data_IF_442442049776
#
_entry.id   IF_442442049776
#
_cell.length_a   1.000
_cell.length_b   1.000
_cell.length_c   1.000
_cell.angle_alpha   90.00
_cell.angle_beta   90.00
_cell.angle_gamma   90.00
#
_symmetry.space_group_name_H-M   'P 1'
#
loop_
_entity.id
_entity.type
_entity.pdbx_description
1 polymer ?
#
# COMPACT_ATOMS: atom_id res chain seq x y z
N UNK A 1 -3.36 -13.26 -29.65
CA UNK A 1 -3.70 -13.94 -27.93
C UNK A 1 -1.87 -14.26 -28.75
N UNK A 2 -1.19 -13.79 -27.68
CA UNK A 2 0.30 -14.08 -27.64
C UNK A 2 0.25 -15.33 -26.47
N UNK A 3 0.74 -17.14 -26.72
CA UNK A 3 0.21 -17.94 -25.85
C UNK A 3 1.79 -17.78 -25.12
N UNK A 4 1.62 -17.20 -24.04
CA UNK A 4 2.14 -17.55 -22.57
C UNK A 4 3.76 -18.66 -22.69
N UNK A 5 4.74 -18.93 -23.18
CA UNK A 5 5.17 -20.35 -23.31
C UNK A 5 4.61 -20.76 -21.86
N UNK A 6 4.72 -20.18 -20.55
CA UNK A 6 4.39 -20.62 -19.33
C UNK A 6 2.80 -20.31 -18.93
N UNK A 7 2.57 -21.08 -18.16
CA UNK A 7 1.12 -20.63 -17.75
C UNK A 7 1.46 -19.97 -16.25
N UNK A 8 0.02 -19.03 -16.21
CA UNK A 8 -0.16 -17.98 -14.73
C UNK A 8 0.29 -19.14 -13.65
N UNK A 9 -0.30 -20.28 -13.02
CA UNK A 9 0.16 -20.79 -12.12
C UNK A 9 1.53 -21.34 -12.25
N UNK A 10 2.17 -21.74 -13.18
CA UNK A 10 3.76 -22.22 -12.93
C UNK A 10 4.28 -20.86 -12.52
N UNK A 11 4.07 -19.19 -13.07
CA UNK A 11 5.00 -18.19 -12.58
C UNK A 11 4.95 -17.67 -10.96
N UNK A 12 3.66 -18.31 -10.60
CA UNK A 12 2.89 -17.66 -9.71
C UNK A 12 3.62 -18.89 -8.32
N UNK A 13 3.26 -20.12 -8.97
CA UNK A 13 4.26 -21.27 -7.89
C UNK A 13 5.68 -20.84 -8.04
N UNK A 14 6.44 -20.57 -8.92
CA UNK A 14 8.22 -19.59 -9.34
C UNK A 14 8.19 -18.67 -8.28
N UNK A 15 7.40 -17.87 -8.03
CA UNK A 15 7.54 -16.46 -7.56
C UNK A 15 7.50 -17.01 -5.85
N UNK A 16 6.27 -17.75 -5.37
CA UNK A 16 6.41 -18.41 -4.00
C UNK A 16 7.72 -19.31 -3.45
N UNK A 17 7.99 -19.82 -4.44
CA UNK A 17 9.77 -21.03 -3.95
C UNK A 17 10.54 -19.98 -3.97
N UNK A 18 10.40 -18.93 -4.88
CA UNK A 18 11.70 -18.34 -4.83
C UNK A 18 11.64 -16.90 -3.14
N UNK A 19 10.46 -16.88 -2.77
CA UNK A 19 10.48 -15.98 -1.17
C UNK A 19 10.81 -17.29 -0.44
N UNK A 20 10.47 -18.28 -0.20
CA UNK A 20 10.52 -19.48 0.50
C UNK A 20 11.71 -19.41 0.53
N UNK A 21 12.86 -19.86 -0.83
CA UNK A 21 14.23 -20.27 -0.59
C UNK A 21 15.04 -18.72 -0.34
N UNK A 22 14.36 -17.86 -0.57
CA UNK A 22 15.13 -16.51 0.14
C UNK A 22 14.97 -16.33 1.54
N UNK A 23 13.96 -16.69 2.09
CA UNK A 23 13.83 -16.47 3.22
C UNK A 23 14.34 -17.40 3.99
N UNK A 24 14.34 -18.77 4.10
CA UNK A 24 15.15 -20.17 4.92
C UNK A 24 16.38 -19.94 4.60
N UNK A 25 17.02 -20.14 2.65
CA UNK A 25 18.82 -20.28 2.95
C UNK A 25 19.54 -19.06 3.02
N UNK A 26 18.82 -18.10 3.21
CA UNK A 26 19.95 -16.78 3.37
C UNK A 26 20.66 -17.10 1.77
N UNK A 27 20.21 -17.20 1.00
CA UNK A 27 21.11 -17.69 -0.39
C UNK A 27 21.08 -16.46 -1.47
N UNK A 28 22.38 -16.39 -2.04
CA UNK A 28 22.36 -15.30 -2.70
C UNK A 28 21.01 -15.18 -3.82
N UNK A 29 20.82 -14.15 -4.76
CA UNK A 29 19.55 -14.05 -5.51
C UNK A 29 20.09 -15.38 -6.82
N UNK A 30 21.09 -15.27 -7.12
CA UNK A 30 21.47 -16.17 -8.16
C UNK A 30 21.66 -17.42 -7.54
N UNK A 31 21.81 -17.75 -6.45
CA UNK A 31 22.28 -19.25 -6.19
C UNK A 31 20.38 -20.50 -6.02
N UNK A 32 19.45 -18.85 -5.60
CA UNK A 32 18.03 -19.27 -5.75
C UNK A 32 17.38 -19.39 -7.29
N UNK A 33 17.80 -18.31 -7.95
CA UNK A 33 17.29 -18.79 -9.45
C UNK A 33 17.77 -20.15 -10.38
N UNK A 34 18.74 -20.11 -10.05
CA UNK A 34 19.59 -21.88 -10.68
C UNK A 34 19.00 -22.67 -9.83
N UNK A 35 18.30 -23.01 -8.12
CA UNK A 35 17.81 -23.66 -7.84
C UNK A 35 16.42 -24.29 -8.40
N UNK A 36 16.06 -22.94 -8.32
CA UNK A 36 14.60 -23.23 -8.57
C UNK A 36 14.39 -23.52 -10.21
N UNK A 37 15.23 -22.56 -10.91
CA UNK A 37 15.20 -22.86 -12.51
C UNK A 37 15.20 -24.14 -12.50
N UNK A 38 16.37 -24.90 -12.17
CA UNK A 38 16.57 -26.37 -12.39
C UNK A 38 15.16 -27.17 -11.88
N UNK A 39 14.52 -26.58 -11.03
CA UNK A 39 13.60 -27.62 -10.46
C UNK A 39 12.07 -27.46 -11.36
N UNK A 40 11.70 -26.43 -11.56
CA UNK A 40 10.89 -26.45 -12.94
C UNK A 40 10.74 -26.25 -14.22
N UNK A 41 12.15 -26.73 -14.65
CA UNK A 41 12.50 -26.63 -16.25
C UNK A 41 12.46 -25.17 -16.78
N UNK A 42 13.14 -24.38 -16.00
CA UNK A 42 12.56 -22.55 -16.22
C UNK A 42 14.01 -21.82 -16.35
N UNK A 43 14.06 -21.26 -17.47
CA UNK A 43 15.53 -20.31 -17.58
C UNK A 43 15.58 -19.55 -16.26
N UNK A 44 16.88 -19.88 -15.66
CA UNK A 44 17.06 -18.70 -14.99
C UNK A 44 16.56 -17.28 -15.03
N UNK A 45 17.17 -16.58 -16.34
CA UNK A 45 16.63 -14.92 -16.94
C UNK A 45 15.53 -15.02 -17.01
N UNK A 46 14.74 -15.89 -16.91
CA UNK A 46 12.96 -16.18 -17.28
C UNK A 46 12.60 -16.00 -15.62
N UNK A 47 13.09 -16.56 -14.87
CA UNK A 47 12.56 -16.27 -13.37
C UNK A 47 12.78 -14.99 -12.85
N UNK A 48 14.26 -14.46 -12.90
CA UNK A 48 14.49 -13.07 -12.80
C UNK A 48 13.71 -12.09 -13.24
N UNK A 49 13.20 -11.98 -14.85
CA UNK A 49 12.94 -11.22 -15.15
C UNK A 49 10.77 -10.99 -14.54
N UNK A 50 10.55 -12.39 -14.22
CA UNK A 50 9.42 -12.31 -13.45
C UNK A 50 9.96 -11.83 -11.82
N UNK A 51 10.59 -12.29 -11.41
CA UNK A 51 10.72 -11.34 -9.95
C UNK A 51 10.89 -10.20 -10.13
N UNK A 52 11.49 -9.27 -11.02
CA UNK A 52 11.70 -8.31 -11.14
C UNK A 52 10.53 -7.20 -11.45
N UNK A 53 10.03 -7.96 -12.27
CA UNK A 53 8.28 -7.74 -12.61
C UNK A 53 7.31 -7.60 -11.23
N UNK A 54 7.57 -8.43 -10.39
CA UNK A 54 7.00 -8.92 -9.71
C UNK A 54 7.23 -7.46 -8.32
N UNK A 55 8.25 -7.36 -8.05
CA UNK A 55 9.18 -6.65 -7.45
C UNK A 55 8.90 -4.84 -7.69
N UNK A 56 9.05 -4.76 -8.84
CA UNK A 56 8.33 -3.38 -9.37
C UNK A 56 6.90 -2.98 -8.76
N UNK A 57 6.08 -3.92 -9.47
CA UNK A 57 4.50 -3.91 -8.98
C UNK A 57 4.18 -3.38 -7.52
N UNK A 58 4.85 -4.91 -6.84
CA UNK A 58 4.93 -4.11 -5.45
C UNK A 58 5.46 -3.20 -4.94
N UNK A 59 6.14 -2.35 -5.24
CA UNK A 59 6.27 -1.16 -5.30
C UNK A 59 5.67 0.23 -5.74
N UNK A 60 4.80 0.06 -6.97
CA UNK A 60 4.08 0.74 -7.64
C UNK A 60 2.76 0.67 -6.70
N UNK A 61 2.32 -0.75 -6.29
CA UNK A 61 1.16 -0.49 -5.10
C UNK A 61 1.57 0.15 -3.77
N UNK A 62 2.67 -0.14 -3.71
CA UNK A 62 3.14 0.74 -2.34
C UNK A 62 3.17 2.07 -2.26
N UNK A 63 3.96 2.55 -3.46
CA UNK A 63 3.93 3.88 -3.57
C UNK A 63 2.10 4.44 -3.97
N UNK A 64 1.53 3.87 -4.48
CA UNK A 64 0.06 4.38 -4.49
C UNK A 64 -0.47 3.97 -3.57
N UNK A 65 -0.16 3.40 -2.71
CA UNK A 65 -1.30 3.30 -1.13
C UNK A 65 -0.80 4.60 -0.62
N UNK A 66 0.81 4.75 -0.21
CA UNK A 66 0.95 6.24 0.19
C UNK A 66 0.78 7.61 -0.20
N UNK A 67 0.56 7.23 -1.29
CA UNK A 67 -0.39 8.90 -2.15
C UNK A 67 -1.76 9.33 -2.17
N UNK A 68 -2.39 7.96 -1.44
CA UNK A 68 -3.72 7.49 -1.15
C UNK A 68 -3.83 8.42 0.42
N UNK A 69 -3.13 7.41 1.03
CA UNK A 69 -3.15 8.07 2.02
C UNK A 69 -2.80 9.26 2.84
N UNK A 70 -1.74 9.86 2.01
CA UNK A 70 -1.25 11.31 2.03
C UNK A 70 -2.14 12.48 1.48
N UNK A 71 -3.22 11.99 0.46
CA UNK A 71 -4.25 12.76 0.47
C UNK A 71 -5.50 12.69 1.52
N UNK A 72 -6.03 11.34 2.02
CA UNK A 72 -6.87 11.43 3.13
C UNK A 72 -6.49 12.28 4.38
N UNK A 73 -5.05 12.54 4.69
CA UNK A 73 -4.60 13.39 5.66
C UNK A 73 -4.51 14.65 5.63
N UNK A 74 -4.14 15.38 3.90
CA UNK A 74 -4.72 16.55 4.18
C UNK A 74 -6.15 17.24 3.68
N UNK A 75 -7.02 16.08 3.26
CA UNK A 75 -8.29 16.50 3.41
C UNK A 75 -8.72 16.34 4.90
N UNK A 76 -8.06 15.35 6.22
CA UNK A 76 -8.88 15.05 6.99
C UNK A 76 -8.26 16.81 7.66
N UNK A 77 -7.20 17.60 8.01
CA UNK A 77 -6.10 18.55 8.23
C UNK A 77 -7.08 19.51 7.49
N UNK A 78 -7.31 19.48 6.65
CA UNK A 78 -8.54 21.40 6.01
C UNK A 78 -10.02 20.79 6.94
N UNK A 79 -10.29 19.91 7.38
CA UNK A 79 -11.61 19.25 7.99
C UNK A 79 -11.41 19.69 8.88
N UNK A 80 -10.77 19.50 9.94
CA UNK A 80 -10.45 19.71 11.53
C UNK A 80 -9.74 21.23 11.29
N UNK A 81 -9.32 22.00 10.25
CA UNK A 81 -9.48 23.63 10.38
C UNK A 81 -10.10 23.89 10.14
N UNK A 82 -11.00 23.75 9.54
CA UNK A 82 -12.34 24.42 9.35
C UNK A 82 -13.79 24.10 10.58
N UNK A 83 -13.42 23.22 11.13
CA UNK A 83 -14.48 22.60 12.23
C UNK A 83 -13.46 23.48 13.74
N UNK A 84 -12.34 23.58 13.57
CA UNK A 84 -12.06 24.33 14.53
C UNK A 84 -12.50 25.93 14.58
N UNK A 85 -12.05 26.77 13.46
CA UNK A 85 -13.00 28.10 13.23
C UNK A 85 -14.22 28.19 13.44
N UNK A 86 -14.95 27.61 12.97
CA UNK A 86 -16.17 27.23 13.44
C UNK A 86 -16.85 26.82 14.84
N UNK A 87 -15.99 26.09 15.49
CA UNK A 87 -16.32 26.05 16.89
C UNK A 87 -15.76 27.41 17.64
N UNK A 88 -14.68 28.16 17.68
CA UNK A 88 -14.29 29.44 17.79
C UNK A 88 -15.61 30.29 17.55
N UNK A 89 -16.07 30.46 16.22
CA UNK A 89 -17.16 31.21 16.19
C UNK A 89 -18.46 31.31 16.89
N UNK A 90 -18.66 30.05 16.97
CA UNK A 90 -19.54 29.35 17.89
C UNK A 90 -19.70 29.43 19.47
N UNK A 91 -18.56 29.49 19.79
CA UNK A 91 -18.51 29.87 20.98
C UNK A 91 -18.06 31.65 21.54
N UNK A 92 -17.43 31.94 19.98
CA UNK A 92 -17.93 33.68 20.46
C UNK A 92 -19.40 33.68 20.60
N UNK A 93 -20.06 33.16 19.53
CA UNK A 93 -21.41 33.97 20.05
C UNK A 93 -22.15 33.21 21.08
N UNK A 94 -22.19 32.26 21.43
CA UNK A 94 -22.48 31.60 22.72
C UNK A 94 -21.82 32.39 23.68
N UNK A 95 -21.01 33.30 24.07
CA UNK A 95 -20.28 34.13 24.70
C UNK A 95 -20.99 35.50 24.97
N UNK A 96 -21.67 35.80 23.72
CA UNK A 96 -22.34 37.14 23.55
C UNK A 96 -23.87 36.94 23.64
N UNK A 97 -24.26 35.75 23.85
CA UNK A 97 -25.99 35.41 24.26
C UNK A 97 -26.38 36.07 25.20
N UNK A 98 -27.26 36.86 25.59
CA UNK A 98 -27.94 37.18 26.77
C UNK A 98 -28.66 36.28 27.52
N UNK A 99 -28.10 35.88 29.05
CA UNK A 99 -28.69 35.07 29.96
C UNK A 99 -29.84 35.78 30.30
N UNK A 100 -30.92 34.64 29.55
CA UNK A 100 -32.32 34.90 29.67
C UNK A 100 -32.78 34.81 31.50
N UNK A 101 -32.61 35.84 31.84
CA UNK A 101 -33.28 35.37 33.45
C UNK A 101 -34.67 35.30 33.37
N UNK A 102 -34.96 34.12 33.22
CA UNK A 102 -36.21 33.87 33.95
C UNK A 102 -36.58 33.78 35.34
N UNK A 103 -37.44 35.60 35.36
CA UNK A 103 -37.97 35.85 36.35
C UNK A 103 -39.73 35.21 36.19
N UNK A 104 -39.38 33.62 36.94
CA UNK A 104 -40.94 33.39 37.08
C UNK A 104 -41.28 33.90 38.64
N UNK A 105 -42.82 34.61 38.04
CA UNK A 105 -43.83 35.11 39.13
C UNK A 105 -44.41 33.66 40.17
#
# INVERSE_FOLDING_TARGET
MAVAKYDQDTRERALRLYYEVVAEDGATNSGAHRKIGGMLDINPATLHNWIHKALATNAQAMAKSKQDKNAELAQLRTDNHQLKEANEMLKLASAFSPRRSVSAH
#
